data_IF_617926363202
#
_entry.id   IF_617926363202
#
_cell.length_a   1.000
_cell.length_b   1.000
_cell.length_c   1.000
_cell.angle_alpha   90.00
_cell.angle_beta   90.00
_cell.angle_gamma   90.00
#
_symmetry.space_group_name_H-M   'P 1'
#
loop_
_entity.id
_entity.type
_entity.pdbx_description
1 polymer ?
#
# COMPACT_ATOMS: atom_id res chain seq x y z
N UNK A 1 -5.55 -26.88 13.83
CA UNK A 1 -4.41 -25.99 14.84
C UNK A 1 -4.32 -24.68 13.15
N UNK A 2 -4.48 -25.00 11.90
CA UNK A 2 -4.41 -23.85 11.03
C UNK A 2 -5.13 -22.53 11.05
N UNK A 3 -6.67 -22.68 11.66
CA UNK A 3 -7.38 -22.02 11.43
C UNK A 3 -7.07 -20.57 12.31
N UNK A 4 -6.56 -20.47 14.03
CA UNK A 4 -6.15 -20.34 15.24
C UNK A 4 -4.86 -19.03 14.46
N UNK A 5 -3.90 -20.01 13.40
CA UNK A 5 -2.62 -19.32 13.09
C UNK A 5 -3.34 -18.50 11.97
N UNK A 6 -4.11 -18.55 11.05
CA UNK A 6 -5.05 -17.64 10.27
C UNK A 6 -5.60 -16.30 10.60
N UNK A 7 -6.17 -16.40 11.30
CA UNK A 7 -6.67 -15.27 12.70
C UNK A 7 -5.71 -14.76 13.12
N UNK A 8 -4.59 -14.88 13.83
CA UNK A 8 -3.61 -14.37 14.46
C UNK A 8 -2.53 -13.62 13.60
N UNK A 9 -2.73 -14.48 12.58
CA UNK A 9 -1.63 -13.90 11.20
C UNK A 9 -2.61 -12.25 10.25
N UNK A 10 -3.84 -12.50 10.69
CA UNK A 10 -4.69 -11.00 9.78
C UNK A 10 -4.42 -10.17 11.24
N UNK A 11 -4.63 -10.50 12.52
CA UNK A 11 -4.44 -9.84 13.42
C UNK A 11 -3.81 -8.65 13.51
N UNK A 12 -2.36 -9.40 13.78
CA UNK A 12 -0.92 -8.95 13.48
C UNK A 12 -0.34 -8.07 12.33
N UNK A 13 -0.97 -8.62 11.13
CA UNK A 13 -1.54 -8.27 9.35
C UNK A 13 -1.74 -6.57 9.63
N UNK A 14 -3.02 -6.50 10.73
CA UNK A 14 -3.33 -5.15 10.58
C UNK A 14 -3.15 -4.31 11.62
N UNK A 15 -2.20 -4.31 12.62
CA UNK A 15 -2.01 -3.90 13.70
C UNK A 15 -0.54 -3.82 12.88
N UNK A 16 0.19 -4.47 13.08
CA UNK A 16 1.71 -3.84 11.82
C UNK A 16 1.18 -2.92 10.82
N UNK A 17 0.40 -3.57 10.28
CA UNK A 17 -0.41 -2.38 8.82
C UNK A 17 -0.15 -0.54 9.27
N UNK A 18 -1.32 -0.54 10.38
CA UNK A 18 -1.56 0.70 11.34
C UNK A 18 -0.42 1.16 11.83
N UNK A 19 0.44 0.79 12.60
CA UNK A 19 1.43 0.95 12.79
C UNK A 19 2.56 1.69 12.22
N UNK A 20 2.92 0.95 10.69
CA UNK A 20 3.62 1.33 10.17
C UNK A 20 3.14 2.47 9.24
N UNK A 21 1.69 2.67 9.37
CA UNK A 21 1.06 4.19 7.85
C UNK A 21 1.43 4.92 9.62
N UNK A 22 1.24 4.76 10.99
CA UNK A 22 1.90 5.95 11.72
C UNK A 22 3.22 6.27 11.63
N UNK A 23 3.88 5.09 11.71
CA UNK A 23 5.28 5.35 11.28
C UNK A 23 5.88 6.07 10.16
N UNK A 24 5.00 5.96 9.10
CA UNK A 24 5.19 6.71 7.79
C UNK A 24 4.86 8.07 8.02
N UNK A 25 4.06 8.44 8.52
CA UNK A 25 3.70 10.42 8.84
C UNK A 25 4.67 10.78 9.80
N UNK A 26 5.19 9.91 10.93
CA UNK A 26 6.06 10.56 12.22
C UNK A 26 7.31 10.23 11.35
N UNK A 27 8.02 9.64 10.48
CA UNK A 27 9.29 9.57 9.67
C UNK A 27 9.35 11.08 8.88
N UNK A 28 8.40 11.62 8.12
CA UNK A 28 8.24 12.94 7.48
C UNK A 28 9.11 12.25 5.93
N UNK A 29 8.81 11.18 5.14
CA UNK A 29 9.23 10.38 4.07
C UNK A 29 8.79 11.60 2.99
N UNK A 30 7.89 12.44 3.11
CA UNK A 30 7.56 13.03 2.10
C UNK A 30 8.75 14.18 1.78
N UNK A 31 9.76 14.74 2.94
CA UNK A 31 10.79 15.83 2.52
C UNK A 31 11.91 14.79 2.20
N UNK A 32 12.03 13.50 2.23
CA UNK A 32 13.47 12.76 1.67
C UNK A 32 12.74 12.17 0.17
N UNK A 33 11.50 11.52 -0.24
CA UNK A 33 11.19 10.84 -0.91
C UNK A 33 10.49 11.56 -2.31
N UNK A 34 10.12 11.53 -3.21
CA UNK A 34 9.41 11.92 -4.58
C UNK A 34 8.08 11.22 -3.94
N UNK A 35 6.94 12.27 -3.81
CA UNK A 35 5.41 11.93 -3.24
C UNK A 35 5.34 10.86 -3.42
N UNK A 36 4.89 10.64 -5.15
CA UNK A 36 4.33 9.02 -5.94
C UNK A 36 5.34 8.14 -5.73
N UNK A 37 6.65 8.22 -4.92
CA UNK A 37 7.21 6.97 -4.05
C UNK A 37 6.32 6.95 -3.04
N UNK A 38 5.99 7.72 -2.00
CA UNK A 38 5.89 7.76 -0.49
C UNK A 38 4.25 7.37 -0.57
N UNK A 39 3.74 7.69 -1.91
CA UNK A 39 2.40 7.02 -2.02
C UNK A 39 2.24 5.67 -2.51
N UNK A 40 3.23 5.24 -3.43
CA UNK A 40 3.15 3.24 -3.71
C UNK A 40 3.72 2.75 -2.53
N UNK A 41 4.79 3.50 -1.82
CA UNK A 41 4.91 3.18 -0.10
C UNK A 41 3.90 2.69 0.47
N UNK A 42 2.96 3.73 1.00
CA UNK A 42 1.51 3.69 2.14
C UNK A 42 0.97 2.91 1.52
N UNK A 43 0.94 2.67 0.10
CA UNK A 43 0.07 1.45 -0.43
C UNK A 43 -0.10 -0.11 0.51
N UNK A 44 1.50 -0.06 0.84
CA UNK A 44 1.66 -1.25 1.04
C UNK A 44 1.20 -2.00 2.81
N UNK A 45 0.82 -0.47 3.32
CA UNK A 45 0.61 -1.03 4.92
C UNK A 45 -0.79 -1.02 4.77
N UNK A 46 -1.72 -0.28 3.91
CA UNK A 46 -2.78 -0.55 3.68
C UNK A 46 -3.48 -1.78 3.43
N UNK A 47 -2.32 -2.34 2.26
CA UNK A 47 -2.67 -3.60 1.93
C UNK A 47 -2.79 -4.43 3.08
N UNK A 48 -1.93 -4.56 4.02
CA UNK A 48 -2.04 -5.15 5.46
C UNK A 48 -2.71 -4.88 5.74
N UNK A 49 -3.28 -4.06 6.38
CA UNK A 49 -4.56 -3.02 7.33
C UNK A 49 -5.96 -4.16 6.61
N UNK A 50 -6.24 -4.24 4.39
CA UNK A 50 -6.80 -4.74 4.44
C UNK A 50 -7.08 -6.13 4.29
N UNK A 51 -5.90 -6.71 4.46
CA UNK A 51 -5.67 -8.00 4.74
C UNK A 51 -6.09 -8.91 6.07
N UNK A 52 -6.03 -7.78 6.90
CA UNK A 52 -6.81 -7.65 8.63
C UNK A 52 -8.00 -7.76 8.38
N UNK A 53 -8.53 -6.86 7.19
CA UNK A 53 -10.28 -6.95 7.70
C UNK A 53 -11.01 -7.55 6.60
N UNK A 54 -10.38 -8.02 5.79
CA UNK A 54 -10.83 -8.85 4.53
C UNK A 54 -11.03 -10.31 4.37
N UNK A 55 -11.67 -11.01 4.32
CA UNK A 55 -11.39 -12.27 3.83
C UNK A 55 -10.80 -13.44 2.38
N UNK A 56 -10.63 -11.86 2.06
CA UNK A 56 -9.62 -11.85 0.61
C UNK A 56 -8.04 -12.75 0.47
N UNK A 57 -8.08 -13.79 -0.52
CA UNK A 57 -6.61 -14.16 -0.45
C UNK A 57 -5.48 -13.30 -0.81
N UNK A 58 -4.50 -13.64 0.13
CA UNK A 58 -3.25 -12.67 -0.08
C UNK A 58 -2.81 -12.74 -1.29
N UNK A 59 -3.01 -12.95 -2.65
CA UNK A 59 -2.83 -13.00 -3.58
C UNK A 59 -3.62 -11.58 -4.38
N UNK A 60 -5.13 -11.49 -3.77
CA UNK A 60 -5.77 -10.32 -4.02
C UNK A 60 -5.29 -8.97 -3.66
N UNK A 61 -4.67 -9.01 -2.52
CA UNK A 61 -4.57 -8.35 -1.24
C UNK A 61 -3.43 -7.65 -2.04
N UNK A 62 -2.48 -8.41 -2.23
CA UNK A 62 -1.07 -8.07 -3.42
C UNK A 62 -1.42 -7.05 -4.72
N UNK A 63 -2.22 -7.29 -4.81
CA UNK A 63 -2.71 -6.24 -6.33
C UNK A 63 -3.20 -5.14 -6.16
N UNK A 64 -3.46 -4.56 -4.38
CA UNK A 64 -3.30 -3.18 -4.06
C UNK A 64 -2.20 -2.02 -4.30
N UNK A 65 -1.10 -3.16 -4.05
CA UNK A 65 0.34 -2.44 -4.12
C UNK A 65 0.77 -2.39 -5.50
N UNK A 66 0.69 -3.60 -6.08
CA UNK A 66 1.01 -3.61 -7.57
C UNK A 66 0.22 -2.61 -8.49
N UNK A 67 -0.99 -2.80 -8.00
CA UNK A 67 -2.03 -1.96 -8.86
C UNK A 67 -1.76 0.04 -8.59
N UNK A 68 -1.90 -0.15 -7.83
CA UNK A 68 -1.11 1.41 -6.69
C UNK A 68 0.35 1.89 -7.57
N UNK A 69 1.33 1.18 -7.81
CA UNK A 69 2.53 0.82 -8.50
C UNK A 69 2.58 1.13 -9.89
N UNK A 70 1.35 0.89 -10.72
CA UNK A 70 0.98 0.91 -12.48
C UNK A 70 0.61 2.05 -12.47
N UNK A 71 -0.24 2.53 -11.67
CA UNK A 71 -1.04 3.38 -11.63
C UNK A 71 -0.47 4.82 -11.33
N UNK A 72 0.41 4.65 -10.64
CA UNK A 72 1.26 5.94 -10.11
C UNK A 72 2.25 6.23 -11.69
N UNK A 73 2.62 4.67 -12.11
CA UNK A 73 3.80 4.97 -12.90
C UNK A 73 2.94 5.30 -14.24
N UNK A 74 1.57 4.70 -14.79
CA UNK A 74 1.37 5.62 -16.02
C UNK A 74 0.81 6.81 -15.69
N UNK A 75 0.91 7.47 -14.53
CA UNK A 75 0.23 8.56 -14.28
C UNK A 75 1.41 9.54 -14.81
N UNK A 76 2.75 9.21 -14.09
CA UNK A 76 3.83 9.65 -14.34
C UNK A 76 4.62 9.89 -15.58
N UNK A 77 4.28 8.76 -16.34
CA UNK A 77 4.54 8.61 -17.83
C UNK A 77 3.70 9.31 -18.95
N UNK A 78 2.14 9.96 -18.63
CA UNK A 78 1.35 10.16 -18.72
C UNK A 78 2.19 12.08 -18.84
N UNK A 79 2.12 12.17 -17.47
CA UNK A 79 2.95 13.91 -17.24
C UNK A 79 3.92 13.80 -18.23
N UNK A 80 4.80 13.13 -18.12
CA UNK A 80 6.01 13.00 -19.16
C UNK A 80 5.92 13.11 -20.38
N UNK A 81 5.06 12.67 -21.30
CA UNK A 81 4.67 12.60 -22.44
C UNK A 81 4.06 13.79 -23.15
N UNK A 82 4.10 15.36 -21.69
CA UNK A 82 3.36 16.66 -22.88
C UNK A 82 1.82 16.17 -23.10
N UNK A 83 1.11 15.04 -23.37
CA UNK A 83 -0.12 14.92 -23.98
C UNK A 83 -0.87 15.71 -22.83
N UNK A 84 -1.30 16.76 -22.92
CA UNK A 84 -2.33 17.45 -22.07
C UNK A 84 -3.75 16.96 -22.77
N UNK A 85 -4.65 16.33 -22.23
CA UNK A 85 -5.71 16.50 -22.39
C UNK A 85 -6.68 17.37 -22.04
N UNK A 86 -7.07 18.47 -22.42
CA UNK A 86 -8.11 19.45 -22.26
C UNK A 86 -8.96 19.81 -20.92
#
# INVERSE_FOLDING_TARGET
MQLSEWQWNRIFAFFGGLGILFLYSWAGLYQVVPEWAVDVLMSIPLGLCCYGFTEQPRKVIVLIPVGTALGVGVLILYRASGIHLF
#
